data_IF_858377210328
#
_entry.id   IF_858377210328
#
_cell.length_a   1.000
_cell.length_b   1.000
_cell.length_c   1.000
_cell.angle_alpha   90.00
_cell.angle_beta   90.00
_cell.angle_gamma   90.00
#
_symmetry.space_group_name_H-M   'P 1'
#
loop_
_entity.id
_entity.type
_entity.pdbx_description
1 polymer ?
#
# COMPACT_ATOMS: atom_id res chain seq x y z
N UNK A 1 3.55 -10.21 -4.73
CA UNK A 1 3.32 -9.40 -5.78
C UNK A 1 2.05 -9.27 -5.99
N UNK A 2 1.55 -8.13 -5.93
CA UNK A 2 0.20 -7.93 -6.10
C UNK A 2 0.11 -7.79 -8.22
N UNK A 3 -0.83 -8.53 -8.83
CA UNK A 3 -0.77 -7.85 -10.30
C UNK A 3 -1.74 -6.71 -10.33
N UNK A 4 -1.47 -5.84 -11.04
CA UNK A 4 -1.55 -4.46 -11.46
C UNK A 4 -1.96 -4.23 -12.67
N UNK A 5 -2.54 -3.93 -13.34
CA UNK A 5 -2.99 -3.72 -14.62
C UNK A 5 -3.12 -2.06 -15.23
N UNK A 6 -2.02 -1.73 -15.58
CA UNK A 6 -1.82 -0.38 -16.05
C UNK A 6 -2.33 -0.19 -17.00
N UNK A 7 -3.21 1.31 -17.21
CA UNK A 7 -3.21 1.83 -18.71
C UNK A 7 -2.62 2.95 -18.54
N UNK A 8 -1.36 3.27 -19.03
CA UNK A 8 -0.67 4.34 -18.96
C UNK A 8 -0.97 5.80 -19.69
N UNK A 9 -1.57 5.20 -20.86
CA UNK A 9 -2.64 6.15 -21.74
C UNK A 9 -3.91 7.05 -20.73
N UNK A 10 -4.40 6.40 -19.81
CA UNK A 10 -5.51 7.00 -19.17
C UNK A 10 -4.94 7.39 -17.78
N UNK A 11 -4.28 7.23 -17.61
CA UNK A 11 -3.39 7.09 -15.95
C UNK A 11 -4.04 6.45 -14.57
N UNK A 12 -5.23 5.02 -15.75
CA UNK A 12 -5.98 4.20 -14.65
C UNK A 12 -5.13 3.13 -14.32
N UNK A 13 -5.11 2.47 -13.28
CA UNK A 13 -4.67 0.92 -12.86
C UNK A 13 -5.79 0.20 -12.20
N UNK A 14 -6.05 -1.28 -12.61
CA UNK A 14 -7.16 -1.64 -11.77
C UNK A 14 -6.20 -2.91 -10.97
N UNK A 15 -6.78 -2.85 -9.30
CA UNK A 15 -6.32 -3.47 -8.29
C UNK A 15 -7.35 -4.77 -8.08
N UNK A 16 -6.77 -5.95 -7.80
CA UNK A 16 -7.38 -7.04 -7.43
C UNK A 16 -7.69 -7.10 -6.28
N UNK A 17 -8.26 -7.11 -5.15
CA UNK A 17 -9.41 -6.93 -3.99
C UNK A 17 -9.08 -7.92 -3.43
N UNK A 18 -8.87 -9.12 -3.59
CA UNK A 18 -8.67 -10.43 -3.40
C UNK A 18 -7.48 -10.49 -2.49
N UNK A 19 -6.39 -10.00 -2.52
CA UNK A 19 -5.09 -9.83 -2.26
C UNK A 19 -5.04 -9.19 -0.63
N UNK A 20 -5.78 -9.00 -0.28
CA UNK A 20 -5.98 -8.22 1.21
C UNK A 20 -4.75 -7.34 1.51
N UNK A 21 -4.43 -6.17 0.95
CA UNK A 21 -3.03 -5.45 0.92
C UNK A 21 -3.75 -3.90 0.57
N UNK A 22 -2.37 -3.75 1.09
CA UNK A 22 -2.76 -1.85 1.30
C UNK A 22 -1.93 -1.62 0.09
N UNK A 23 -2.49 -0.49 -0.58
CA UNK A 23 -2.47 -0.08 -2.17
C UNK A 23 -2.38 1.79 -1.70
N UNK A 24 -1.24 2.26 -2.37
CA UNK A 24 -0.81 3.54 -2.02
C UNK A 24 -0.53 4.05 -3.22
N UNK A 25 -0.98 5.32 -3.80
CA UNK A 25 -0.68 6.05 -5.05
C UNK A 25 0.15 6.84 -4.91
N UNK A 26 1.47 7.35 -5.26
CA UNK A 26 2.60 7.91 -5.37
C UNK A 26 2.95 8.42 -6.44
N UNK A 27 3.15 9.39 -7.18
CA UNK A 27 3.87 10.12 -8.19
C UNK A 27 3.22 9.41 -9.22
N UNK A 28 2.05 9.06 -9.35
CA UNK A 28 1.41 8.46 -10.24
C UNK A 28 1.32 6.95 -10.50
N UNK A 29 1.70 6.32 -9.39
CA UNK A 29 2.40 4.89 -9.51
C UNK A 29 1.74 3.82 -8.46
N UNK A 30 1.02 3.07 -8.58
CA UNK A 30 0.70 1.97 -7.08
C UNK A 30 1.65 1.47 -6.61
N UNK A 31 1.94 1.81 -5.27
CA UNK A 31 2.42 0.64 -4.46
C UNK A 31 1.93 0.42 -3.73
N UNK A 32 2.31 -1.73 -3.62
CA UNK A 32 2.07 -2.33 -3.07
C UNK A 32 2.42 -3.03 -1.29
N UNK A 33 1.89 -2.88 -0.37
CA UNK A 33 2.20 -3.36 1.01
C UNK A 33 1.08 -4.32 1.51
N UNK A 34 2.51 -5.66 1.48
CA UNK A 34 1.93 -6.69 2.07
C UNK A 34 1.25 -6.66 2.86
N UNK A 35 0.90 -7.94 3.74
CA UNK A 35 -0.63 -7.88 5.00
C UNK A 35 1.26 -8.46 5.51
N UNK A 36 1.36 -8.80 7.19
CA UNK A 36 1.97 -9.15 7.62
C UNK A 36 1.69 -10.87 7.52
N UNK A 37 2.65 -11.71 7.11
CA UNK A 37 2.43 -13.02 6.61
C UNK A 37 2.18 -14.05 8.03
N UNK A 38 1.90 -13.64 9.17
CA UNK A 38 1.43 -14.12 10.57
C UNK A 38 1.18 -13.06 11.56
N UNK A 39 0.19 -12.80 12.47
CA UNK A 39 0.29 -12.02 13.44
C UNK A 39 -0.69 -10.72 13.24
N UNK A 40 -0.39 -9.53 13.92
CA UNK A 40 -0.79 -8.45 14.03
C UNK A 40 0.16 -7.38 13.20
N UNK A 41 -0.40 -6.71 12.49
CA UNK A 41 0.41 -5.16 12.02
C UNK A 41 -1.16 -3.76 12.15
N UNK A 42 0.01 -2.56 12.46
CA UNK A 42 -0.29 -1.47 12.15
C UNK A 42 0.97 -0.62 11.25
N UNK A 43 -0.16 0.49 10.94
CA UNK A 43 0.10 1.47 9.82
C UNK A 43 0.32 2.73 10.57
N UNK A 44 1.27 3.83 10.48
CA UNK A 44 0.66 5.21 11.14
C UNK A 44 1.48 6.06 9.37
N UNK A 45 0.74 6.66 9.33
CA UNK A 45 0.82 7.73 8.20
C UNK A 45 0.77 9.47 8.78
N UNK A 46 1.99 10.21 8.59
CA UNK A 46 1.70 11.42 9.34
C UNK A 46 1.88 12.19 7.58
N UNK A 47 0.70 13.18 7.74
CA UNK A 47 0.48 14.19 6.77
C UNK A 47 0.65 15.99 7.14
N UNK A 48 1.64 16.44 6.58
CA UNK A 48 1.99 17.54 6.51
C UNK A 48 1.88 18.57 5.28
N UNK A 49 0.66 19.39 5.01
CA UNK A 49 0.41 20.23 4.34
C UNK A 49 0.39 19.70 2.52
N UNK A 50 -0.88 18.40 3.17
CA UNK A 50 -1.19 17.85 2.29
C UNK A 50 -0.11 16.26 1.52
N UNK A 51 0.72 16.00 1.94
CA UNK A 51 1.66 15.61 1.97
C UNK A 51 2.18 14.27 3.27
N UNK A 52 2.33 13.10 2.43
CA UNK A 52 2.68 12.16 3.53
C UNK A 52 4.32 12.34 3.51
N UNK A 53 4.52 12.78 5.10
CA UNK A 53 6.04 13.50 5.75
C UNK A 53 6.66 11.74 6.50
N UNK A 54 6.21 10.76 6.76
CA UNK A 54 6.52 9.55 7.58
C UNK A 54 5.79 8.73 7.44
N UNK A 55 5.70 7.61 7.29
CA UNK A 55 5.17 6.30 7.39
C UNK A 55 5.83 5.31 8.31
N UNK A 56 5.23 5.11 9.74
CA UNK A 56 5.31 4.49 10.91
C UNK A 56 5.01 2.82 10.55
N UNK A 57 5.54 2.05 10.21
CA UNK A 57 5.03 0.31 10.19
C UNK A 57 5.40 -0.32 11.67
N UNK A 58 4.59 -1.38 12.07
CA UNK A 58 5.03 -1.57 13.24
C UNK A 58 3.93 -3.38 12.86
N UNK A 59 4.95 -4.14 12.90
CA UNK A 59 4.70 -5.62 13.02
C UNK A 59 4.94 -6.61 13.75
N UNK A 60 4.29 -7.22 14.53
CA UNK A 60 3.93 -8.24 15.31
C UNK A 60 3.81 -9.89 15.06
N UNK A 61 4.87 -10.60 14.82
CA UNK A 61 5.25 -11.91 14.11
C UNK A 61 4.45 -12.86 15.94
N UNK A 62 3.46 -13.66 15.15
CA UNK A 62 3.05 -14.85 16.24
C UNK A 62 3.89 -16.04 15.93
N UNK A 63 5.02 -16.65 16.79
CA UNK A 63 5.55 -17.52 16.17
C UNK A 63 5.30 -18.98 15.86
#
# INVERSE_FOLDING_TARGET
MAVINENVAKMKAEISLVENMIYVVKDGQIYSIEPPSTGHGEQSFVYKSGKVTRIDERKTQLI
#
